data_IF_884246831024
#
_entry.id   IF_884246831024
#
_cell.length_a   1.000
_cell.length_b   1.000
_cell.length_c   1.000
_cell.angle_alpha   90.00
_cell.angle_beta   90.00
_cell.angle_gamma   90.00
#
_symmetry.space_group_name_H-M   'P 1'
#
loop_
_entity.id
_entity.type
_entity.pdbx_description
1 polymer ?
#
# COMPACT_ATOMS: atom_id res chain seq x y z
N UNK A 1 29.74 -55.16 -18.83
CA UNK A 1 28.76 -54.90 -17.73
C UNK A 1 29.44 -53.45 -17.33
N UNK A 2 28.73 -52.34 -17.75
CA UNK A 2 29.19 -51.09 -16.86
C UNK A 2 27.81 -49.99 -17.85
N UNK A 3 27.12 -49.93 -16.90
CA UNK A 3 26.38 -48.62 -17.45
C UNK A 3 26.81 -47.46 -16.87
N UNK A 4 27.12 -46.68 -17.56
CA UNK A 4 27.42 -45.27 -17.69
C UNK A 4 26.69 -44.67 -16.18
N UNK A 5 27.41 -44.28 -15.58
CA UNK A 5 26.36 -43.38 -14.63
C UNK A 5 25.99 -41.94 -15.29
N UNK A 6 24.53 -41.92 -15.57
CA UNK A 6 23.86 -40.90 -15.99
C UNK A 6 24.23 -39.78 -15.13
N UNK A 7 24.76 -38.25 -15.66
CA UNK A 7 25.01 -37.31 -14.65
C UNK A 7 23.70 -37.07 -14.31
N UNK A 8 23.84 -36.65 -12.81
CA UNK A 8 23.22 -36.39 -11.76
C UNK A 8 22.12 -34.72 -12.50
N UNK A 9 21.12 -35.56 -12.68
CA UNK A 9 19.75 -34.76 -13.20
C UNK A 9 19.98 -33.42 -11.99
N UNK A 10 20.42 -32.41 -12.48
CA UNK A 10 21.00 -31.15 -11.82
C UNK A 10 19.21 -30.26 -12.01
N UNK A 11 18.50 -30.94 -12.26
CA UNK A 11 16.78 -30.19 -12.50
C UNK A 11 16.49 -28.98 -11.20
N UNK A 12 16.77 -28.18 -11.43
CA UNK A 12 15.85 -27.37 -10.78
C UNK A 12 14.31 -27.25 -10.35
N UNK A 13 13.71 -27.84 -11.13
CA UNK A 13 11.92 -28.42 -11.05
C UNK A 13 11.61 -28.65 -9.99
N UNK A 14 12.52 -29.28 -8.99
CA UNK A 14 12.19 -29.77 -7.67
C UNK A 14 12.69 -28.62 -6.47
N UNK A 15 13.34 -27.36 -6.89
CA UNK A 15 13.43 -26.40 -6.10
C UNK A 15 12.15 -25.47 -5.56
N UNK A 16 12.00 -25.57 -4.13
CA UNK A 16 11.00 -24.91 -4.00
C UNK A 16 11.78 -22.91 -3.24
N UNK A 17 11.32 -22.18 -3.63
CA UNK A 17 11.21 -20.71 -3.10
C UNK A 17 10.21 -20.37 -2.33
N UNK A 18 10.95 -19.41 -1.18
CA UNK A 18 9.45 -18.24 -0.32
C UNK A 18 9.33 -17.63 -1.26
N UNK A 19 9.44 -17.14 -2.61
CA UNK A 19 8.66 -16.49 -3.39
C UNK A 19 7.05 -17.09 -3.94
N UNK A 20 6.33 -16.04 -3.36
CA UNK A 20 5.05 -16.61 -3.69
C UNK A 20 4.68 -16.09 -5.04
N UNK A 21 4.16 -16.20 -6.31
CA UNK A 21 3.52 -15.46 -7.05
C UNK A 21 1.99 -15.29 -6.66
N UNK A 22 1.62 -14.11 -6.64
CA UNK A 22 0.54 -14.01 -5.65
C UNK A 22 -0.73 -13.09 -6.83
N UNK A 23 0.16 -12.25 -7.83
CA UNK A 23 -0.28 -11.56 -8.86
C UNK A 23 0.23 -11.03 -10.07
N UNK A 24 -0.74 -11.08 -11.30
CA UNK A 24 0.31 -9.95 -12.44
C UNK A 24 -0.19 -8.33 -12.19
N UNK A 25 1.03 -7.26 -12.47
CA UNK A 25 0.72 -6.01 -11.84
C UNK A 25 0.12 -5.37 -13.91
N UNK A 26 0.44 -6.15 -14.71
CA UNK A 26 0.83 -5.56 -16.43
C UNK A 26 -0.49 -4.58 -16.49
N UNK A 27 -1.37 -4.49 -15.41
CA UNK A 27 -2.37 -3.58 -15.62
C UNK A 27 -2.79 -2.56 -14.58
N UNK A 28 -1.73 -2.62 -13.82
CA UNK A 28 -2.13 -1.73 -13.09
C UNK A 28 -2.05 -0.07 -13.63
N UNK A 29 -2.62 0.55 -12.79
CA UNK A 29 -2.87 2.03 -12.83
C UNK A 29 -2.83 2.52 -11.68
N UNK A 30 -2.62 4.05 -11.57
CA UNK A 30 -2.25 4.93 -10.41
C UNK A 30 -2.83 6.39 -10.77
N UNK A 31 -3.41 7.09 -9.21
CA UNK A 31 -3.56 8.90 -9.39
C UNK A 31 -3.18 8.82 -8.04
N UNK A 32 -2.61 10.11 -7.82
CA UNK A 32 -2.00 10.72 -7.15
C UNK A 32 -3.09 11.96 -6.98
N UNK A 33 -3.55 11.92 -5.58
CA UNK A 33 -3.99 13.38 -5.07
C UNK A 33 -3.29 13.99 -4.34
N UNK A 34 -3.40 15.33 -4.05
CA UNK A 34 -3.25 16.20 -3.00
C UNK A 34 -4.63 17.02 -2.53
N UNK A 35 -4.45 17.82 -1.65
CA UNK A 35 -5.27 18.74 -0.97
C UNK A 35 -4.86 20.11 -2.23
N UNK A 36 -6.61 20.66 -2.79
CA UNK A 36 -6.40 22.00 -3.52
C UNK A 36 -5.96 22.96 -2.72
N UNK A 37 -6.41 23.12 -2.05
CA UNK A 37 -6.40 24.79 -0.57
C UNK A 37 -5.74 24.16 0.13
N UNK A 38 -4.13 24.16 0.72
CA UNK A 38 -3.75 24.16 1.97
C UNK A 38 -4.78 24.70 3.07
N UNK A 39 -5.14 23.62 3.61
CA UNK A 39 -5.66 24.63 5.30
C UNK A 39 -5.31 23.96 6.36
N UNK A 40 -5.46 24.15 7.01
CA UNK A 40 -5.09 23.94 8.42
C UNK A 40 -5.93 23.39 9.29
N UNK A 41 -5.97 21.81 9.00
CA UNK A 41 -7.32 21.47 9.68
C UNK A 41 -6.42 21.00 11.47
N UNK A 42 -7.81 21.58 12.62
CA UNK A 42 -7.59 21.40 13.94
C UNK A 42 -7.84 19.97 14.44
N UNK A 43 -8.06 18.96 13.95
CA UNK A 43 -8.23 18.26 14.30
C UNK A 43 -7.72 17.36 13.08
N UNK A 44 -7.18 16.05 12.99
CA UNK A 44 -6.35 15.06 12.09
C UNK A 44 -7.62 14.63 11.58
N UNK A 45 -8.12 13.88 12.39
CA UNK A 45 -9.78 13.41 11.38
C UNK A 45 -10.39 14.39 10.48
N UNK A 46 -10.42 15.49 10.66
CA UNK A 46 -10.95 16.28 9.28
C UNK A 46 -10.34 16.50 8.12
N UNK A 47 -8.73 15.84 8.42
CA UNK A 47 -8.04 16.05 6.80
C UNK A 47 -8.92 15.37 6.19
N UNK A 48 -8.89 16.25 4.81
CA UNK A 48 -9.59 15.16 3.28
C UNK A 48 -8.87 14.25 2.96
N UNK A 49 -7.82 14.16 3.34
CA UNK A 49 -6.41 13.02 2.49
C UNK A 49 -6.96 11.87 3.36
N UNK A 50 -7.08 12.25 4.89
CA UNK A 50 -7.16 11.38 6.07
C UNK A 50 -8.61 10.26 5.75
N UNK A 51 -10.11 11.27 5.53
CA UNK A 51 -10.98 10.69 5.26
C UNK A 51 -11.09 10.41 4.04
N UNK A 52 -10.49 10.63 2.74
CA UNK A 52 -10.45 10.10 1.46
C UNK A 52 -10.04 8.27 1.53
N UNK A 53 -8.39 8.41 2.24
CA UNK A 53 -8.07 7.44 2.40
C UNK A 53 -8.71 6.07 3.37
N UNK A 54 -9.70 6.82 4.24
CA UNK A 54 -10.88 5.95 4.71
C UNK A 54 -12.15 5.13 3.96
N UNK A 55 -12.30 6.03 3.34
CA UNK A 55 -13.53 5.77 2.10
C UNK A 55 -12.82 4.91 1.33
N UNK A 56 -11.75 5.22 0.49
CA UNK A 56 -11.02 4.47 -0.24
C UNK A 56 -10.81 2.67 0.92
N UNK A 57 -10.65 2.33 1.59
CA UNK A 57 -10.35 1.51 2.57
C UNK A 57 -11.83 0.63 2.60
N UNK A 58 -13.05 1.94 2.98
CA UNK A 58 -14.44 0.75 3.02
C UNK A 58 -14.56 0.30 2.01
N UNK A 59 -14.40 1.06 0.73
CA UNK A 59 -14.93 0.62 -0.50
C UNK A 59 -13.85 -0.12 -0.80
N UNK A 60 -12.79 -0.81 -0.31
CA UNK A 60 -11.82 -1.91 -0.90
C UNK A 60 -10.66 -1.56 -1.94
N UNK A 61 -10.81 -0.37 -2.28
CA UNK A 61 -9.47 0.21 -3.04
C UNK A 61 -8.31 0.38 -2.55
N UNK A 62 -7.34 -0.24 -3.01
CA UNK A 62 -5.79 -0.73 -3.21
C UNK A 62 -5.77 1.01 -3.06
N UNK A 63 -4.91 1.26 -1.42
CA UNK A 63 -4.83 2.38 -1.51
C UNK A 63 -3.87 2.73 -0.73
N UNK A 64 -3.36 3.92 -0.27
CA UNK A 64 -2.14 4.29 0.94
C UNK A 64 -1.85 5.66 0.51
N UNK A 65 -1.57 6.62 1.87
CA UNK A 65 -0.99 7.85 1.68
C UNK A 65 0.54 7.84 2.33
N UNK A 66 0.73 9.18 1.64
CA UNK A 66 2.31 9.69 2.01
C UNK A 66 2.43 10.73 2.93
N UNK A 67 3.41 10.83 3.57
CA UNK A 67 4.26 12.44 4.48
C UNK A 67 5.29 12.41 3.28
N UNK A 68 5.33 13.79 2.40
CA UNK A 68 6.41 14.40 1.59
C UNK A 68 7.10 15.19 2.48
N UNK A 69 8.33 15.45 3.06
CA UNK A 69 8.99 16.85 3.12
C UNK A 69 8.95 17.86 1.93
N UNK A 70 8.55 19.08 2.08
CA UNK A 70 8.45 20.02 1.36
C UNK A 70 9.50 20.16 1.12
N UNK A 71 10.47 20.33 -0.58
CA UNK A 71 11.76 20.33 -1.16
C UNK A 71 12.07 22.01 -0.56
N UNK A 72 11.08 22.44 -0.36
CA UNK A 72 11.73 24.09 0.04
C UNK A 72 11.99 24.48 1.53
N UNK A 73 12.11 23.16 2.11
CA UNK A 73 12.54 23.93 3.72
C UNK A 73 14.25 23.10 3.92
N UNK A 74 14.95 24.09 3.47
CA UNK A 74 16.55 23.69 4.12
C UNK A 74 16.56 24.68 5.30
N UNK A 75 15.99 24.28 6.25
CA UNK A 75 15.85 24.81 7.64
C UNK A 75 16.68 23.46 8.56
N UNK A 76 17.73 23.92 9.04
CA UNK A 76 17.87 23.15 10.05
C UNK A 76 16.93 23.67 11.54
N UNK A 77 16.06 23.56 11.09
CA UNK A 77 14.61 23.53 12.33
C UNK A 77 14.64 22.12 12.78
N UNK A 78 14.85 21.51 13.89
CA UNK A 78 14.07 20.60 14.50
C UNK A 78 12.90 20.62 14.75
N UNK A 79 12.06 21.60 14.72
CA UNK A 79 10.89 21.78 14.77
C UNK A 79 10.07 21.71 12.69
N UNK A 80 10.48 21.34 12.26
CA UNK A 80 10.47 21.77 10.85
C UNK A 80 9.50 19.99 10.58
N UNK A 81 9.76 19.04 11.56
CA UNK A 81 8.74 17.92 11.22
C UNK A 81 7.17 18.27 11.45
N UNK A 82 6.50 19.59 11.51
CA UNK A 82 5.29 20.21 11.53
C UNK A 82 4.45 20.19 10.19
N UNK A 83 5.23 20.47 8.96
CA UNK A 83 5.02 20.95 7.70
C UNK A 83 5.28 19.73 6.51
N UNK A 84 4.48 18.70 6.69
CA UNK A 84 4.80 17.61 5.61
C UNK A 84 3.59 17.75 5.08
N UNK A 85 4.07 17.82 3.52
CA UNK A 85 2.62 17.42 2.96
C UNK A 85 2.24 16.33 2.47
N UNK A 86 0.76 15.78 2.54
CA UNK A 86 0.32 14.94 2.52
C UNK A 86 -0.45 14.46 1.21
N UNK A 87 -0.17 12.95 0.92
CA UNK A 87 -0.59 12.60 -0.45
C UNK A 87 -1.07 11.50 -0.42
N UNK A 88 -2.15 11.66 -1.00
CA UNK A 88 -2.81 9.80 -0.96
C UNK A 88 -2.85 9.27 -3.00
N UNK A 89 -2.51 7.99 -2.85
CA UNK A 89 -2.48 7.61 -3.62
C UNK A 89 -2.98 6.16 -3.87
N UNK A 90 -3.96 6.29 -4.98
CA UNK A 90 -4.98 5.08 -5.36
C UNK A 90 -4.65 4.39 -6.55
N UNK A 91 -4.51 2.59 -6.72
CA UNK A 91 -4.04 1.38 -8.00
C UNK A 91 -5.69 0.94 -7.95
N UNK A 92 -5.71 0.42 -9.21
CA UNK A 92 -6.66 -0.19 -9.51
C UNK A 92 -6.23 -0.79 -10.82
N UNK A 93 -6.64 -2.22 -10.98
CA UNK A 93 -6.16 -2.68 -12.07
C UNK A 93 -7.57 -2.58 -13.12
N UNK A 94 -6.63 -3.07 -14.55
CA UNK A 94 -7.62 -2.62 -15.46
C UNK A 94 -7.22 -1.13 -16.50
N UNK A 95 -8.12 -1.47 -17.51
CA UNK A 95 -8.25 -0.26 -18.41
C UNK A 95 -9.00 1.10 -18.18
N UNK A 96 -10.26 0.86 -17.24
CA UNK A 96 -10.99 1.56 -17.47
C UNK A 96 -10.61 2.68 -15.86
N UNK A 97 -11.35 3.33 -16.03
CA UNK A 97 -11.50 4.91 -14.83
C UNK A 97 -11.35 4.17 -13.77
N UNK A 98 -10.85 4.98 -12.42
CA UNK A 98 -10.64 4.42 -11.08
C UNK A 98 -12.44 4.39 -10.55
N UNK A 99 -12.58 2.84 -10.15
CA UNK A 99 -14.07 2.86 -10.07
C UNK A 99 -14.48 3.55 -8.41
N UNK A 100 -15.43 4.05 -8.32
CA UNK A 100 -15.89 4.60 -7.57
C UNK A 100 -15.18 5.95 -6.65
N UNK A 101 -14.45 6.74 -7.97
CA UNK A 101 -13.61 7.82 -7.32
C UNK A 101 -15.00 8.64 -6.86
N UNK A 102 -15.85 9.06 -6.93
CA UNK A 102 -16.33 9.85 -6.56
C UNK A 102 -17.37 9.85 -4.84
N UNK A 103 -17.27 8.46 -4.41
CA UNK A 103 -17.38 8.28 -3.66
C UNK A 103 -16.32 8.31 -2.43
N UNK A 104 -14.91 7.75 -3.43
CA UNK A 104 -14.26 7.89 -2.20
C UNK A 104 -13.14 8.79 -2.15
N UNK A 105 -13.37 10.37 -3.06
CA UNK A 105 -12.35 11.11 -3.42
C UNK A 105 -13.04 12.36 -2.81
N UNK A 106 -12.62 12.89 -2.19
CA UNK A 106 -13.71 13.93 -1.42
C UNK A 106 -13.30 15.39 -2.36
N UNK A 107 -13.79 16.12 -2.64
CA UNK A 107 -14.09 17.53 -3.92
C UNK A 107 -12.84 18.51 -3.60
N UNK A 108 -12.33 18.47 -2.48
CA UNK A 108 -11.09 19.05 -1.60
C UNK A 108 -10.07 18.44 -2.26
N UNK A 109 -9.82 17.18 -2.88
CA UNK A 109 -8.62 16.84 -3.49
C UNK A 109 -8.48 16.91 -4.68
N UNK A 110 -7.32 17.64 -5.03
CA UNK A 110 -7.28 17.22 -6.73
C UNK A 110 -6.26 16.44 -7.26
N UNK A 111 -6.27 15.84 -8.04
CA UNK A 111 -5.40 14.86 -8.74
C UNK A 111 -3.99 15.60 -9.51
N UNK A 112 -2.91 15.11 -8.85
CA UNK A 112 -1.52 16.06 -9.53
C UNK A 112 -1.27 15.02 -10.10
N UNK A 113 -1.13 13.61 -10.49
CA UNK A 113 -0.20 12.44 -10.73
C UNK A 113 -0.89 11.66 -11.51
N UNK A 114 -0.64 11.24 -12.55
CA UNK A 114 -1.50 9.63 -12.69
C UNK A 114 -0.68 8.76 -14.01
N UNK A 115 -0.51 7.68 -13.82
CA UNK A 115 0.11 6.84 -14.67
C UNK A 115 -0.37 5.18 -14.60
N UNK A 116 0.53 4.45 -15.44
CA UNK A 116 -0.17 3.05 -15.20
C UNK A 116 1.35 2.35 -15.92
N UNK A 117 1.37 1.19 -15.31
CA UNK A 117 2.34 0.08 -15.57
C UNK A 117 3.20 -0.19 -16.94
N UNK A 118 2.98 0.20 -17.59
CA UNK A 118 3.07 0.06 -19.53
C UNK A 118 4.22 1.09 -19.40
N UNK A 119 3.50 2.30 -18.75
CA UNK A 119 4.55 3.67 -19.29
C UNK A 119 5.47 3.26 -18.06
N UNK A 120 5.91 2.67 -17.03
CA UNK A 120 7.02 2.43 -16.36
C UNK A 120 6.62 3.05 -15.03
N UNK A 121 6.66 2.25 -14.01
CA UNK A 121 6.43 2.74 -12.45
C UNK A 121 7.76 3.36 -11.84
N UNK A 122 8.06 4.54 -11.23
CA UNK A 122 8.96 5.15 -10.46
C UNK A 122 9.14 4.24 -9.53
N UNK A 123 10.17 4.19 -8.65
CA UNK A 123 10.51 3.76 -7.66
C UNK A 123 9.36 4.35 -6.48
N UNK A 124 9.18 5.37 -5.94
CA UNK A 124 8.84 6.05 -5.44
C UNK A 124 7.32 5.15 -5.77
N UNK A 125 6.35 5.32 -6.98
CA UNK A 125 4.88 4.82 -7.03
C UNK A 125 5.04 3.36 -6.57
N UNK A 126 6.39 2.37 -7.02
CA UNK A 126 6.48 1.56 -6.24
C UNK A 126 6.17 0.73 -4.78
N UNK A 127 6.91 1.81 -4.06
CA UNK A 127 7.09 2.01 -2.88
C UNK A 127 5.89 2.15 -1.95
N UNK A 128 5.10 3.07 -2.72
CA UNK A 128 4.02 3.50 -2.55
C UNK A 128 2.72 2.12 -2.54
N UNK A 129 2.75 1.46 -3.89
CA UNK A 129 1.74 0.31 -4.46
C UNK A 129 2.05 -0.69 -3.72
N UNK A 130 3.54 -1.03 -3.10
CA UNK A 130 3.83 -1.92 -2.08
C UNK A 130 3.33 -1.99 -0.92
N UNK A 131 3.28 -0.59 0.14
CA UNK A 131 2.32 -0.09 1.20
C UNK A 131 0.97 0.01 0.89
N UNK A 132 0.24 0.15 -0.18
CA UNK A 132 -0.87 0.06 -0.04
C UNK A 132 -1.59 -1.56 0.04
N UNK A 133 -0.18 -2.65 -0.43
CA UNK A 133 -0.58 -4.20 -0.78
C UNK A 133 -0.87 -4.49 0.47
N UNK A 134 0.46 -4.11 1.31
CA UNK A 134 0.49 -4.47 2.60
C UNK A 134 -0.51 -4.03 3.66
N UNK A 135 -0.92 -2.67 3.90
CA UNK A 135 -2.50 -2.39 4.01
C UNK A 135 -3.62 -3.48 3.74
N UNK A 136 -3.49 -3.95 2.82
CA UNK A 136 -4.77 -4.71 2.24
C UNK A 136 -4.89 -6.06 2.80
N UNK A 137 -3.62 -6.44 3.15
CA UNK A 137 -3.07 -7.71 3.68
C UNK A 137 -3.16 -7.82 5.58
N UNK A 138 -2.68 -6.78 5.42
CA UNK A 138 -2.37 -6.32 7.45
C UNK A 138 -4.13 -6.10 7.11
N UNK A 139 -4.98 -5.69 7.08
CA UNK A 139 -6.42 -5.68 7.07
C UNK A 139 -7.45 -6.92 7.14
N UNK A 140 -6.70 -7.40 5.95
CA UNK A 140 -7.04 -8.95 5.78
C UNK A 140 -6.72 -9.96 7.13
N UNK A 141 -5.84 -9.99 7.76
CA UNK A 141 -5.22 -10.44 8.81
C UNK A 141 -6.09 -10.25 10.41
N UNK A 142 -5.94 -8.72 10.22
CA UNK A 142 -6.43 -8.28 11.48
C UNK A 142 -8.27 -8.85 11.34
N UNK A 143 -8.96 -8.67 10.42
CA UNK A 143 -10.08 -9.47 10.33
C UNK A 143 -10.18 -10.72 10.96
N UNK A 144 -9.15 -11.28 10.50
CA UNK A 144 -8.87 -13.07 11.03
C UNK A 144 -8.23 -12.75 12.61
N UNK A 145 -8.11 -11.69 13.04
CA UNK A 145 -7.90 -12.10 14.57
C UNK A 145 -6.01 -11.77 14.87
N UNK A 146 -5.68 -11.44 13.83
CA UNK A 146 -3.95 -11.28 14.15
C UNK A 146 -3.61 -10.11 14.24
N UNK A 147 -2.68 -9.84 14.76
CA UNK A 147 -2.56 -8.72 15.78
C UNK A 147 -0.72 -8.12 15.15
N UNK A 148 -0.37 -7.13 14.49
CA UNK A 148 0.90 -6.90 13.97
C UNK A 148 1.56 -6.77 15.07
N UNK A 149 3.11 -7.05 15.22
CA UNK A 149 4.25 -6.91 16.14
C UNK A 149 5.44 -6.54 15.12
N UNK A 150 5.94 -5.30 14.68
CA UNK A 150 6.89 -4.94 13.99
C UNK A 150 6.58 -5.26 12.09
N UNK A 151 7.50 -6.53 12.51
CA UNK A 151 7.50 -6.96 10.66
C UNK A 151 6.54 -8.57 10.79
N UNK A 152 5.94 -9.20 12.17
CA UNK A 152 5.25 -10.35 12.14
C UNK A 152 3.95 -10.04 12.59
N UNK A 153 3.27 -10.89 11.79
CA UNK A 153 1.67 -11.22 12.43
C UNK A 153 1.61 -12.18 13.23
N UNK A 154 0.69 -12.22 14.12
CA UNK A 154 0.78 -13.04 15.84
C UNK A 154 -0.82 -13.30 15.54
N UNK A 155 -1.27 -14.67 15.94
CA UNK A 155 -3.07 -14.46 16.37
C UNK A 155 -2.78 -15.14 17.96
N UNK A 156 -3.45 -13.62 18.73
CA UNK A 156 -3.25 -14.42 20.31
C UNK A 156 -3.91 -15.35 20.40
N UNK A 157 -3.51 -16.45 21.20
CA UNK A 157 -4.46 -17.50 21.66
C UNK A 157 -5.43 -17.12 22.71
N UNK A 158 -7.13 -17.02 22.25
CA UNK A 158 -8.02 -16.99 23.39
C UNK A 158 -7.75 -17.50 24.45
N UNK A 159 -7.27 -16.73 25.28
CA UNK A 159 -7.44 -17.09 26.70
C UNK A 159 -9.30 -17.41 27.15
N UNK A 160 -9.20 -18.92 27.03
CA UNK A 160 -10.46 -19.65 27.57
C UNK A 160 -10.88 -19.23 29.18
N UNK A 161 -11.93 -19.24 29.61
CA UNK A 161 -11.88 -19.17 31.09
C UNK A 161 -11.02 -20.62 31.41
N UNK A 162 -10.11 -20.37 32.62
CA UNK A 162 -9.58 -21.60 33.21
C UNK A 162 -10.48 -22.28 33.91
N UNK A 163 -10.92 -23.51 33.13
CA UNK A 163 -11.62 -24.78 33.99
C UNK A 163 -11.40 -24.87 35.34
N UNK A 164 -11.69 -24.40 36.41
CA UNK A 164 -11.30 -24.52 37.86
C UNK A 164 -12.53 -25.63 38.23
#
# INVERSE_FOLDING_TARGET
MSQLISPSDASLEHCFTNIFALTDFSGIQYRKYIIHTPREYSDPLDDPIIKSFALCQKFGVLSAWVRSKPEASDSSDPCAFSKFAKELWVFWYGNDDFPNAESCILPELRNEDHGNWRQGLSYETRTVLFRALHNVVERCLYTKGFVRLGKWFVQPRKCGPSDD
#
